data_IF_462435088020
#
_entry.id   IF_462435088020
#
_cell.length_a   1.000
_cell.length_b   1.000
_cell.length_c   1.000
_cell.angle_alpha   90.00
_cell.angle_beta   90.00
_cell.angle_gamma   90.00
#
_symmetry.space_group_name_H-M   'P 1'
#
loop_
_entity.id
_entity.type
_entity.pdbx_description
1 polymer ?
#
# COMPACT_ATOMS: atom_id res chain seq x y z
N UNK A 1 3.68 -3.62 13.26
CA UNK A 1 4.59 -4.26 12.11
C UNK A 1 5.08 -2.76 11.12
N UNK A 2 5.81 -2.08 11.13
CA UNK A 2 5.74 -0.78 10.11
C UNK A 2 6.90 -1.45 8.49
N UNK A 3 5.66 -1.04 7.81
CA UNK A 3 6.64 -1.29 6.21
C UNK A 3 6.59 0.02 5.15
N UNK A 4 7.89 0.00 5.02
CA UNK A 4 8.56 1.48 4.48
C UNK A 4 9.06 0.75 3.08
N UNK A 5 8.25 1.71 2.30
CA UNK A 5 9.36 1.14 0.81
C UNK A 5 8.11 2.75 -0.26
N UNK A 6 8.43 2.32 -1.18
CA UNK A 6 8.03 3.50 -2.33
C UNK A 6 6.77 3.01 -2.97
N UNK A 7 6.19 3.84 -3.19
CA UNK A 7 4.69 3.57 -3.92
C UNK A 7 5.57 3.30 -5.71
N UNK A 8 5.20 2.40 -6.21
CA UNK A 8 5.49 2.11 -7.72
C UNK A 8 4.57 2.20 -8.61
N UNK A 9 3.27 1.80 -8.15
CA UNK A 9 2.06 1.88 -8.75
C UNK A 9 0.76 1.65 -8.19
N UNK A 10 -0.38 2.35 -8.88
CA UNK A 10 -1.66 2.67 -8.35
C UNK A 10 -2.61 1.29 -9.20
N UNK A 11 -2.96 0.47 -8.22
CA UNK A 11 -3.81 -0.94 -9.23
C UNK A 11 -5.42 0.00 -9.28
N UNK A 12 -5.43 0.36 -8.43
CA UNK A 12 -7.33 0.85 -7.88
C UNK A 12 -7.09 1.71 -7.13
N UNK A 13 -7.95 2.82 -7.58
CA UNK A 13 -8.41 3.67 -6.32
C UNK A 13 -9.82 4.13 -6.41
N UNK A 14 -10.04 4.53 -5.59
CA UNK A 14 -11.85 4.66 -5.05
C UNK A 14 -11.58 6.02 -4.40
N UNK A 15 -12.13 7.23 -5.04
CA UNK A 15 -12.03 8.58 -4.81
C UNK A 15 -12.73 9.23 -3.82
N UNK A 16 -13.72 7.96 -3.39
CA UNK A 16 -15.07 8.68 -2.99
C UNK A 16 -14.48 8.71 -1.32
N UNK A 17 -13.84 7.40 -1.23
CA UNK A 17 -13.42 6.83 0.28
C UNK A 17 -12.34 6.84 0.76
N UNK A 18 -11.11 6.88 -0.60
CA UNK A 18 -9.83 6.80 -0.26
C UNK A 18 -9.53 5.37 -0.79
N UNK A 19 -10.06 4.26 -0.84
CA UNK A 19 -9.51 3.01 -0.78
C UNK A 19 -8.45 3.15 -2.21
N UNK A 20 -7.52 2.20 -1.54
CA UNK A 20 -6.62 2.19 -2.77
C UNK A 20 -5.48 1.00 -2.44
N UNK A 21 -5.69 0.17 -3.75
CA UNK A 21 -4.73 -1.03 -3.79
C UNK A 21 -3.47 -0.49 -4.88
N UNK A 22 -2.44 -0.56 -4.13
CA UNK A 22 -0.83 -0.07 -4.93
C UNK A 22 -0.11 -1.09 -4.46
N UNK A 23 1.33 -1.53 -5.21
CA UNK A 23 2.24 -1.57 -5.30
C UNK A 23 3.33 -1.20 -4.75
N UNK A 24 4.07 -1.51 -3.97
CA UNK A 24 4.66 -1.17 -2.77
C UNK A 24 5.86 -1.42 -3.59
N UNK A 25 7.12 -1.00 -3.41
CA UNK A 25 8.88 -1.70 -3.92
C UNK A 25 9.72 -1.55 -2.75
N UNK A 26 9.67 -2.73 -1.83
CA UNK A 26 10.70 -2.68 -0.81
C UNK A 26 11.91 -3.83 -1.18
N UNK A 27 13.26 -3.13 -1.43
CA UNK A 27 14.35 -3.83 -1.38
C UNK A 27 14.38 -4.59 -2.49
N UNK A 28 13.94 -4.42 -3.81
CA UNK A 28 13.71 -4.87 -4.84
C UNK A 28 12.69 -6.00 -5.17
N UNK A 29 11.84 -6.01 -4.09
CA UNK A 29 10.60 -6.80 -4.06
C UNK A 29 9.23 -5.81 -3.76
N UNK A 30 8.20 -6.64 -4.70
CA UNK A 30 7.03 -5.69 -4.95
C UNK A 30 5.72 -6.36 -3.88
N UNK A 31 5.27 -5.54 -2.91
CA UNK A 31 4.02 -5.74 -2.68
C UNK A 31 3.12 -4.91 -2.51
N UNK A 32 2.10 -6.06 -2.55
CA UNK A 32 0.64 -5.64 -2.89
C UNK A 32 -0.28 -4.98 -1.30
N UNK A 33 -0.56 -3.53 -1.39
CA UNK A 33 -0.66 -2.79 -0.21
C UNK A 33 -1.80 -2.50 -0.17
N UNK A 34 -2.87 -2.53 0.71
CA UNK A 34 -4.39 -2.34 0.38
C UNK A 34 -4.74 -1.25 1.93
N UNK A 35 -5.71 -0.30 1.47
CA UNK A 35 -6.04 0.76 2.64
C UNK A 35 -6.58 1.63 1.70
N UNK A 36 -6.89 3.02 3.07
CA UNK A 36 -6.86 4.58 2.48
C UNK A 36 -6.09 5.08 2.75
N UNK A 37 -5.73 6.02 1.48
CA UNK A 37 -5.07 7.16 1.60
C UNK A 37 -6.04 8.56 1.49
N UNK A 38 -5.98 9.58 1.55
CA UNK A 38 -6.10 10.91 1.53
C UNK A 38 -5.28 10.77 -0.03
N UNK A 39 -4.37 11.24 0.34
CA UNK A 39 -3.84 11.40 -1.16
C UNK A 39 -2.17 10.54 -1.53
N UNK A 40 -2.87 9.97 -2.60
CA UNK A 40 -1.09 9.41 -2.72
C UNK A 40 -0.70 9.14 -4.14
N UNK A 41 0.66 9.37 -4.60
CA UNK A 41 1.04 9.44 -6.10
C UNK A 41 2.32 8.34 -6.40
N UNK A 42 2.18 8.08 -7.34
CA UNK A 42 3.46 7.18 -8.20
C UNK A 42 5.06 7.99 -7.26
N UNK A 43 5.69 6.99 -7.01
CA UNK A 43 7.05 7.81 -6.27
C UNK A 43 7.33 8.02 -5.17
N UNK A 44 6.56 8.49 -4.65
CA UNK A 44 5.93 8.62 -2.53
C UNK A 44 6.46 7.42 -1.97
N UNK A 45 7.55 7.98 -1.14
CA UNK A 45 7.80 6.83 -0.23
C UNK A 45 6.92 7.22 0.95
N UNK A 46 7.09 5.94 1.52
CA UNK A 46 5.91 5.61 2.58
C UNK A 46 6.26 4.73 3.67
N UNK A 47 5.51 4.72 4.69
CA UNK A 47 5.62 4.35 5.91
C UNK A 47 4.16 3.68 6.37
N UNK A 48 4.09 2.13 6.43
CA UNK A 48 2.08 1.74 6.79
C UNK A 48 2.82 1.02 7.85
N UNK A 49 1.26 1.54 8.68
CA UNK A 49 1.13 0.49 9.74
C UNK A 49 0.42 -0.63 9.39
N UNK A 50 0.48 -1.48 9.80
CA UNK A 50 -0.49 -2.70 9.19
C UNK A 50 -0.25 -4.40 9.88
N UNK A 51 -0.80 -5.25 8.67
CA UNK A 51 -0.18 -6.46 8.93
C UNK A 51 -0.96 -6.79 7.54
N UNK A 52 -0.26 -8.51 7.19
CA UNK A 52 0.05 -9.15 6.57
C UNK A 52 -1.02 -9.74 6.16
N UNK A 53 -1.78 -9.82 5.40
CA UNK A 53 -2.39 -11.28 5.15
C UNK A 53 -2.78 -11.83 3.63
N UNK A 54 -3.50 -13.37 3.41
CA UNK A 54 -3.00 -13.90 3.18
C UNK A 54 -4.59 -14.28 2.56
N UNK A 55 -5.16 -13.88 0.86
CA UNK A 55 -6.16 -14.27 0.05
C UNK A 55 -6.05 -14.94 -0.69
N UNK A 56 -7.16 -15.39 -1.34
CA UNK A 56 -7.04 -16.34 -2.15
C UNK A 56 -6.15 -16.03 -3.26
N UNK A 57 -5.95 -14.59 -3.93
CA UNK A 57 -5.07 -14.00 -4.86
C UNK A 57 -3.63 -13.65 -4.41
N UNK A 58 -3.09 -14.31 -2.93
CA UNK A 58 -1.97 -13.95 -2.85
C UNK A 58 -1.92 -13.28 -1.52
N UNK A 59 -0.59 -12.98 -1.02
CA UNK A 59 -0.42 -12.37 -0.08
C UNK A 59 -0.40 -10.39 -0.43
N UNK A 60 -1.31 -9.79 0.92
CA UNK A 60 -0.91 -8.47 0.56
C UNK A 60 -1.05 -7.93 1.98
N UNK A 61 -0.64 -6.24 1.96
CA UNK A 61 -0.57 -6.04 3.54
C UNK A 61 -1.41 -4.97 3.48
N UNK A 62 -1.90 -5.12 4.62
CA UNK A 62 -3.15 -3.92 4.81
C UNK A 62 -2.71 -3.33 5.70
N UNK A 63 -3.27 -2.17 5.60
CA UNK A 63 -2.49 -0.97 6.58
C UNK A 63 -3.42 -0.34 6.82
N UNK A 64 -3.77 0.39 8.33
CA UNK A 64 -4.58 0.93 9.16
C UNK A 64 -4.33 2.60 9.10
N UNK A 65 -2.95 3.00 9.29
CA UNK A 65 -2.26 4.21 9.33
C UNK A 65 -1.21 4.33 7.76
N UNK A 66 -0.53 5.60 7.92
CA UNK A 66 0.23 6.11 7.03
C UNK A 66 0.92 6.98 7.48
N UNK A 67 2.41 7.42 6.64
CA UNK A 67 2.76 8.60 6.92
C UNK A 67 4.14 8.73 5.17
N UNK A 68 3.70 9.82 4.92
CA UNK A 68 4.54 10.06 4.08
C UNK A 68 5.75 10.60 3.99
#
# INVERSE_FOLDING_TARGET
MALVGTIEDIVYRNEENGYTVARLEKDDSIITVVGKFVEIQVGADVTLEGKFEKTKYGVQYCFSSYEI
#
